data_IF_499749092708
#
_entry.id   IF_499749092708
#
_cell.length_a   1.000
_cell.length_b   1.000
_cell.length_c   1.000
_cell.angle_alpha   90.00
_cell.angle_beta   90.00
_cell.angle_gamma   90.00
#
_symmetry.space_group_name_H-M   'P 1'
#
loop_
_entity.id
_entity.type
_entity.pdbx_description
1 polymer ?
#
# COMPACT_ATOMS: atom_id res chain seq x y z
N UNK A 1 17.24 1.49 -6.31
CA UNK A 1 17.86 1.26 -4.45
C UNK A 1 16.57 0.40 -3.88
N UNK A 2 16.11 -0.56 -3.03
CA UNK A 2 15.98 -0.23 -2.57
C UNK A 2 14.69 0.45 -1.71
N UNK A 3 15.15 1.29 -1.03
CA UNK A 3 14.34 1.94 -0.03
C UNK A 3 13.30 2.91 -1.41
N UNK A 4 14.15 3.07 -2.38
CA UNK A 4 13.11 3.76 -3.16
C UNK A 4 12.07 3.45 -3.92
N UNK A 5 12.19 1.62 -3.90
CA UNK A 5 10.63 1.11 -4.22
C UNK A 5 9.98 1.17 -2.77
N UNK A 6 10.35 0.64 -1.44
CA UNK A 6 9.63 1.82 -0.54
C UNK A 6 8.92 2.57 -0.91
N UNK A 7 9.11 3.78 -0.79
CA UNK A 7 8.60 4.59 -0.70
C UNK A 7 7.89 5.18 -2.07
N UNK A 8 7.85 4.50 -2.59
CA UNK A 8 7.25 4.34 -4.38
C UNK A 8 5.63 3.69 -3.52
N UNK A 9 5.91 2.45 -2.81
CA UNK A 9 4.90 1.40 -2.58
C UNK A 9 4.19 2.13 -1.41
N UNK A 10 4.71 2.91 -0.57
CA UNK A 10 3.64 3.81 0.27
C UNK A 10 3.31 5.08 -0.13
N UNK A 11 3.41 5.87 -0.93
CA UNK A 11 2.67 6.77 -1.95
C UNK A 11 1.36 5.74 -2.42
N UNK A 12 1.53 4.96 -3.29
CA UNK A 12 0.33 4.27 -3.90
C UNK A 12 -0.49 3.82 -2.54
N UNK A 13 0.14 3.25 -1.79
CA UNK A 13 -0.62 2.60 -0.57
C UNK A 13 -1.20 3.75 0.20
N UNK A 14 -0.68 4.87 0.19
CA UNK A 14 -1.49 6.29 0.83
C UNK A 14 -2.31 6.47 0.24
N UNK A 15 -1.93 6.92 -1.00
CA UNK A 15 -3.15 7.44 -2.17
C UNK A 15 -4.49 6.43 -2.27
N UNK A 16 -4.39 5.16 -2.27
CA UNK A 16 -5.42 4.28 -2.10
C UNK A 16 -6.07 4.66 -0.92
N UNK A 17 -5.59 4.65 0.07
CA UNK A 17 -6.03 4.96 2.19
C UNK A 17 -6.31 6.48 1.74
N UNK A 18 -6.41 7.27 1.10
CA UNK A 18 -7.33 8.63 1.09
C UNK A 18 -7.96 8.85 0.13
N UNK A 19 -8.41 7.54 -0.49
CA UNK A 19 -9.37 7.88 -1.71
C UNK A 19 -10.42 6.91 -0.80
N UNK A 20 -10.43 5.72 -0.17
CA UNK A 20 -10.89 4.77 0.03
C UNK A 20 -11.23 4.64 1.50
N UNK A 21 -10.70 4.98 2.49
CA UNK A 21 -10.76 5.63 3.95
C UNK A 21 -11.91 6.32 4.25
N UNK A 22 -12.86 6.35 4.82
CA UNK A 22 -14.33 7.39 5.16
C UNK A 22 -13.88 8.12 5.59
N UNK A 23 -14.04 9.71 5.45
CA UNK A 23 -13.80 11.18 6.38
C UNK A 23 -14.08 11.24 7.59
N UNK A 24 -14.84 9.86 8.19
CA UNK A 24 -15.04 9.60 9.54
C UNK A 24 -13.99 9.10 10.02
N UNK A 25 -13.38 8.46 9.29
CA UNK A 25 -11.72 7.18 10.03
C UNK A 25 -10.30 7.88 9.75
N UNK A 26 -9.86 7.73 10.07
CA UNK A 26 -8.28 8.26 9.79
C UNK A 26 -6.90 6.56 10.32
N UNK A 27 -6.59 6.77 8.97
CA UNK A 27 -5.25 5.61 8.97
C UNK A 27 -3.93 6.01 9.38
N UNK A 28 -3.15 4.66 9.57
CA UNK A 28 -1.67 5.08 10.10
C UNK A 28 -0.80 4.11 9.61
N UNK A 29 -0.20 3.68 9.16
CA UNK A 29 1.22 2.57 8.68
C UNK A 29 1.63 1.78 9.86
N UNK A 30 1.46 0.71 9.88
CA UNK A 30 1.75 -0.20 11.30
C UNK A 30 2.79 -1.05 10.86
N UNK A 31 3.20 -1.46 9.68
CA UNK A 31 4.46 -2.22 9.08
C UNK A 31 4.18 -2.51 8.02
N UNK A 32 5.33 -3.14 6.69
CA UNK A 32 5.58 -3.64 5.97
C UNK A 32 6.59 -4.64 5.52
N UNK A 33 6.14 -5.38 4.66
CA UNK A 33 6.50 -6.87 4.50
C UNK A 33 6.83 -6.76 3.22
N UNK A 34 8.11 -6.41 2.75
CA UNK A 34 8.42 -6.15 1.06
C UNK A 34 9.61 -7.44 0.28
N UNK A 35 9.45 -7.97 -0.70
CA UNK A 35 10.05 -9.36 -1.47
C UNK A 35 10.63 -8.31 -2.32
N UNK A 36 11.72 -8.38 -2.91
CA UNK A 36 12.26 -7.82 -4.22
C UNK A 36 12.59 -9.15 -5.27
N UNK A 37 11.53 -9.12 -5.99
CA UNK A 37 11.65 -10.70 -6.66
C UNK A 37 12.10 -10.18 -8.26
N UNK A 38 12.77 -8.99 -8.20
CA UNK A 38 13.71 -9.15 -9.59
C UNK A 38 14.52 -7.44 -9.69
N UNK A 39 15.44 -7.42 -10.52
CA UNK A 39 16.36 -6.44 -10.26
C UNK A 39 15.38 -4.94 -11.23
N UNK A 40 14.92 -3.56 -10.24
CA UNK A 40 14.25 -2.42 -11.01
C UNK A 40 15.56 -2.21 -12.17
N UNK A 41 15.52 -2.32 -13.13
CA UNK A 41 16.27 -1.69 -14.61
C UNK A 41 16.04 -0.51 -15.04
N UNK A 42 14.44 0.24 -14.98
CA UNK A 42 14.09 1.11 -15.79
C UNK A 42 13.23 1.78 -14.78
N UNK A 43 12.38 2.75 -15.53
CA UNK A 43 11.47 3.54 -14.43
C UNK A 43 10.32 2.64 -13.76
N UNK A 44 9.94 2.61 -13.03
CA UNK A 44 9.26 1.96 -11.89
C UNK A 44 7.46 2.63 -11.96
N UNK A 45 6.36 1.58 -11.69
CA UNK A 45 5.32 2.25 -11.01
C UNK A 45 4.46 1.28 -10.64
N UNK A 46 3.83 1.64 -9.16
CA UNK A 46 3.47 1.14 -8.37
C UNK A 46 2.20 1.58 -8.79
N UNK A 47 1.26 -0.07 -8.08
CA UNK A 47 -0.10 -0.15 -8.12
C UNK A 47 -0.46 -0.71 -6.51
N UNK A 48 -1.25 -0.12 -5.35
CA UNK A 48 -2.02 -0.61 -4.56
C UNK A 48 -3.28 -1.05 -5.19
N UNK A 49 -3.51 -2.10 -4.86
CA UNK A 49 -5.05 -2.75 -4.89
C UNK A 49 -6.06 -3.28 -3.83
N UNK A 50 -7.13 -2.76 -3.60
CA UNK A 50 -8.64 -3.63 -2.45
C UNK A 50 -9.15 -4.05 -3.27
N UNK A 51 -8.82 -5.64 -3.50
CA UNK A 51 -9.81 -6.43 -4.53
C UNK A 51 -11.22 -6.12 -3.72
N UNK A 52 -11.36 -5.50 -2.45
CA UNK A 52 -13.16 -5.40 -1.35
C UNK A 52 -12.43 -4.22 -0.69
N UNK A 53 -13.19 -3.65 0.04
CA UNK A 53 -13.32 -2.91 0.97
C UNK A 53 -13.83 -2.54 2.02
N UNK A 54 -13.19 -2.74 3.14
CA UNK A 54 -13.62 -3.67 4.43
C UNK A 54 -15.04 -2.67 4.61
N UNK A 55 -15.74 -3.50 5.60
CA UNK A 55 -16.98 -2.50 6.57
C UNK A 55 -16.44 -1.97 7.65
N UNK A 56 -16.55 -0.19 7.87
CA UNK A 56 -15.57 0.70 8.77
C UNK A 56 -16.25 0.83 9.83
N UNK A 57 -16.27 0.53 10.86
CA UNK A 57 -17.07 0.80 11.96
C UNK A 57 -16.59 0.99 13.12
N UNK A 58 -16.74 0.99 14.56
CA UNK A 58 -16.34 1.87 15.30
C UNK A 58 -15.36 1.31 16.22
N UNK A 59 -14.84 0.32 16.10
CA UNK A 59 -13.46 -0.41 16.19
C UNK A 59 -12.87 -0.07 15.54
N UNK A 60 -11.19 -0.07 16.36
CA UNK A 60 -10.02 -0.04 14.56
C UNK A 60 -9.53 -1.58 14.96
N UNK A 61 -9.03 -1.58 13.28
CA UNK A 61 -8.62 -3.01 12.68
C UNK A 61 -7.18 -2.46 11.86
N UNK A 62 -6.72 -3.58 11.79
CA UNK A 62 -5.79 -3.77 10.54
C UNK A 62 -6.21 -3.95 8.86
N UNK A 63 -5.77 -3.22 8.21
CA UNK A 63 -5.84 -3.25 6.83
C UNK A 63 -4.95 -3.28 5.99
N UNK A 64 -4.16 -5.11 5.88
CA UNK A 64 -3.49 -5.26 4.62
C UNK A 64 -3.50 -4.46 3.56
N UNK A 65 -2.68 -4.15 2.73
CA UNK A 65 -3.19 -3.49 1.58
C UNK A 65 -1.88 -3.84 0.86
N UNK A 66 -2.09 -4.94 -0.28
CA UNK A 66 -0.88 -5.08 -0.81
C UNK A 66 -0.68 -3.72 -2.22
N UNK A 67 0.90 -4.04 -2.80
CA UNK A 67 1.46 -3.05 -3.44
C UNK A 67 2.41 -3.98 -3.90
N UNK A 68 1.91 -3.91 -5.37
CA UNK A 68 2.90 -4.53 -6.51
C UNK A 68 3.72 -3.26 -7.09
N UNK A 69 4.92 -3.19 -7.71
CA UNK A 69 5.94 -2.45 -7.93
C UNK A 69 6.39 -3.02 -9.92
N UNK A 70 6.27 -2.83 -10.65
CA UNK A 70 5.92 -3.00 -12.33
C UNK A 70 7.45 -2.20 -13.19
N UNK A 71 8.51 -2.65 -13.68
CA UNK A 71 8.97 -2.42 -14.54
C UNK A 71 8.07 -1.24 -16.02
N UNK A 72 8.97 -1.04 -16.78
CA UNK A 72 8.12 -0.67 -17.78
C UNK A 72 7.53 -1.43 -19.28
N UNK A 73 8.09 -2.83 -18.60
CA UNK A 73 7.98 -4.24 -19.37
C UNK A 73 6.37 -5.05 -18.45
N UNK A 74 5.87 -4.51 -17.83
CA UNK A 74 4.97 -5.09 -16.93
C UNK A 74 6.04 -5.71 -16.03
N UNK A 75 6.67 -6.11 -15.89
CA UNK A 75 7.61 -7.14 -14.66
C UNK A 75 7.50 -6.94 -13.70
N UNK A 76 6.69 -7.51 -12.28
CA UNK A 76 6.80 -7.50 -11.46
C UNK A 76 8.56 -7.30 -10.96
N UNK A 77 9.07 -6.24 -10.04
CA UNK A 77 10.27 -6.53 -9.40
C UNK A 77 10.16 -6.28 -8.25
N UNK A 78 9.02 -5.83 -7.08
CA UNK A 78 9.11 -5.33 -5.88
C UNK A 78 7.27 -6.40 -5.40
N UNK A 79 7.13 -6.83 -4.63
CA UNK A 79 6.12 -7.04 -3.89
C UNK A 79 5.84 -6.47 -2.70
N UNK A 80 4.63 -6.28 -2.12
CA UNK A 80 4.98 -5.42 -0.67
C UNK A 80 3.17 -5.64 -0.12
N UNK A 81 3.33 -5.96 0.96
CA UNK A 81 2.64 -5.74 1.70
C UNK A 81 1.96 -4.36 2.91
N UNK A 82 1.95 -3.52 2.85
CA UNK A 82 1.48 -2.59 3.93
C UNK A 82 0.33 -2.76 4.90
N UNK A 83 0.66 -2.90 5.84
CA UNK A 83 -0.29 -2.72 7.10
C UNK A 83 -0.65 -1.46 7.52
N UNK A 84 -1.93 -1.24 7.11
CA UNK A 84 -2.39 0.20 8.22
C UNK A 84 -3.13 0.37 9.31
N UNK A 85 -3.40 0.93 10.60
CA UNK A 85 -4.27 0.87 11.19
C UNK A 85 -5.36 2.14 11.21
N UNK A 86 -6.95 1.01 10.78
CA UNK A 86 -7.74 2.15 10.77
C UNK A 86 -8.43 2.23 11.59
N UNK A 87 -8.68 3.61 12.54
CA UNK A 87 -9.73 3.66 13.42
C UNK A 87 -10.70 5.42 13.19
N UNK A 88 -11.81 5.33 13.67
CA UNK A 88 -12.47 6.42 13.96
C UNK A 88 -12.28 7.83 14.50
N UNK A 89 -12.26 8.64 13.90
CA UNK A 89 -11.88 9.77 14.04
C UNK A 89 -12.30 10.27 15.54
N UNK A 90 -12.11 10.96 16.49
CA UNK A 90 -12.71 11.35 17.61
C UNK A 90 -13.20 12.97 17.56
#
# INVERSE_FOLDING_TARGET
>A
HAIATCNLAEIAMGMLAEATVPVTHRWLPKGMTVGYVAKAETGLRAVAELPELPEFGEDGFELPVPVTIYDRRDKPVTECVITIWVTPKK
#
